data_IF_456365853286
#
_entry.id   IF_456365853286
#
_cell.length_a   1.000
_cell.length_b   1.000
_cell.length_c   1.000
_cell.angle_alpha   90.00
_cell.angle_beta   90.00
_cell.angle_gamma   90.00
#
_symmetry.space_group_name_H-M   'P 1'
#
loop_
_entity.id
_entity.type
_entity.pdbx_description
1 polymer ?
#
# COMPACT_ATOMS: atom_id res chain seq x y z
N UNK A 1 26.30 -11.31 -5.93
CA UNK A 1 24.30 -10.51 -4.98
C UNK A 1 24.77 -8.85 -5.49
N UNK A 2 23.52 -8.36 -6.16
CA UNK A 2 23.66 -6.33 -6.39
C UNK A 2 23.21 -6.00 -4.78
N UNK A 3 23.73 -5.14 -4.58
CA UNK A 3 23.09 -4.02 -3.78
C UNK A 3 22.73 -2.85 -4.24
N UNK A 4 21.10 -2.43 -4.43
CA UNK A 4 20.69 -1.50 -4.55
C UNK A 4 20.31 -0.49 -3.42
N UNK A 5 20.85 0.75 -3.68
CA UNK A 5 20.54 1.76 -2.79
C UNK A 5 18.98 2.26 -3.27
N UNK A 6 18.54 3.09 -2.24
CA UNK A 6 17.02 3.92 -2.55
C UNK A 6 16.79 4.40 -3.94
N UNK A 7 17.66 5.25 -4.24
CA UNK A 7 17.93 5.57 -5.75
C UNK A 7 17.63 4.48 -6.70
N UNK A 8 18.63 3.54 -7.01
CA UNK A 8 18.75 2.27 -7.70
C UNK A 8 17.24 1.62 -7.26
N UNK A 9 16.84 0.78 -6.36
CA UNK A 9 15.98 0.61 -6.16
C UNK A 9 14.46 1.56 -6.45
N UNK A 10 14.52 2.79 -6.57
CA UNK A 10 13.34 3.42 -7.09
C UNK A 10 12.91 4.01 -8.72
N UNK A 11 14.25 3.53 -9.66
CA UNK A 11 14.90 3.64 -10.65
C UNK A 11 14.05 2.42 -11.21
N UNK A 12 14.46 1.28 -10.32
CA UNK A 12 13.89 -0.13 -10.83
C UNK A 12 12.58 -0.23 -10.71
N UNK A 13 11.78 0.29 -9.91
CA UNK A 13 10.38 0.02 -10.04
C UNK A 13 9.35 1.24 -10.07
N UNK A 14 9.41 1.28 -11.51
CA UNK A 14 8.61 2.20 -12.27
C UNK A 14 7.01 2.07 -12.03
N UNK A 15 6.20 2.55 -11.34
CA UNK A 15 4.44 2.09 -11.35
C UNK A 15 4.01 1.18 -12.31
N UNK A 16 4.23 1.61 -13.74
CA UNK A 16 3.07 0.72 -14.52
C UNK A 16 3.67 -0.79 -14.72
N UNK A 17 5.28 -1.02 -14.62
CA UNK A 17 5.90 -2.29 -14.05
C UNK A 17 5.90 -3.04 -13.28
N UNK A 18 5.59 -2.11 -12.45
CA UNK A 18 5.08 -2.73 -10.61
C UNK A 18 3.99 -3.35 -10.21
N UNK A 19 2.98 -2.20 -11.27
CA UNK A 19 1.74 -2.97 -10.66
C UNK A 19 0.97 -3.90 -11.41
N UNK A 20 2.22 -4.39 -12.86
CA UNK A 20 1.72 -5.44 -13.58
C UNK A 20 2.47 -6.80 -13.11
N UNK A 21 3.64 -6.46 -12.69
CA UNK A 21 4.72 -7.45 -11.54
C UNK A 21 3.77 -7.85 -10.50
N UNK A 22 3.03 -6.98 -9.53
CA UNK A 22 2.24 -7.17 -8.48
C UNK A 22 0.92 -7.88 -9.22
N UNK A 23 -0.03 -7.54 -10.43
CA UNK A 23 -1.08 -8.49 -11.03
C UNK A 23 -0.80 -10.00 -10.90
N UNK A 24 0.53 -10.06 -11.32
CA UNK A 24 0.85 -11.41 -12.19
C UNK A 24 1.32 -12.14 -11.18
N UNK A 25 2.01 -11.64 -10.22
CA UNK A 25 2.35 -12.60 -8.91
C UNK A 25 0.70 -12.64 -7.73
N UNK A 26 -0.12 -11.87 -7.86
CA UNK A 26 -1.26 -12.10 -6.93
C UNK A 26 -1.90 -13.21 -7.75
N UNK A 27 -2.36 -13.52 -9.52
CA UNK A 27 -2.94 -14.01 -10.20
C UNK A 27 -1.80 -15.32 -10.25
N UNK A 28 -0.73 -15.67 -10.08
CA UNK A 28 -0.27 -16.94 -9.92
C UNK A 28 -0.15 -17.61 -8.85
N UNK A 29 -0.18 -16.38 -7.67
CA UNK A 29 0.33 -16.60 -6.56
C UNK A 29 1.83 -16.85 -6.04
N UNK A 30 2.27 -16.88 -4.86
CA UNK A 30 3.09 -17.59 -3.86
C UNK A 30 3.45 -18.11 -2.66
N UNK A 31 4.19 -18.88 -2.13
CA UNK A 31 4.39 -19.24 -1.50
C UNK A 31 4.62 -17.99 -0.17
N UNK A 32 3.70 -18.14 0.90
CA UNK A 32 3.90 -16.54 2.12
C UNK A 32 3.41 -17.67 3.24
N UNK A 33 4.23 -17.16 4.09
CA UNK A 33 4.04 -17.26 5.65
C UNK A 33 3.90 -16.26 6.34
N UNK A 34 3.13 -16.34 7.55
CA UNK A 34 2.44 -15.35 8.26
C UNK A 34 3.68 -14.40 8.78
N UNK A 35 3.82 -13.40 8.82
CA UNK A 35 4.62 -12.44 9.37
C UNK A 35 5.22 -13.10 10.88
N UNK A 36 6.59 -12.68 11.07
CA UNK A 36 7.01 -13.22 12.33
C UNK A 36 7.56 -12.41 12.96
N UNK A 37 7.42 -11.91 14.13
CA UNK A 37 7.96 -10.93 15.36
C UNK A 37 8.35 -11.38 16.43
N UNK A 38 9.92 -10.84 15.99
CA UNK A 38 10.45 -11.22 17.34
C UNK A 38 10.67 -9.86 18.35
N UNK A 39 10.44 -10.06 19.75
CA UNK A 39 11.20 -9.32 20.76
C UNK A 39 12.36 -9.02 20.39
N UNK A 40 13.08 -7.93 20.96
CA UNK A 40 14.55 -7.65 20.77
C UNK A 40 14.55 -6.93 22.23
N UNK A 41 15.07 -7.42 23.35
CA UNK A 41 15.16 -6.43 24.31
C UNK A 41 16.72 -5.92 24.35
N UNK A 42 16.06 -4.49 24.64
CA UNK A 42 17.23 -3.25 24.62
C UNK A 42 17.04 -2.84 26.31
N UNK A 43 18.22 -3.30 27.04
CA UNK A 43 18.52 -2.76 28.45
C UNK A 43 17.79 -1.28 28.57
N UNK A 44 16.97 -0.92 29.55
CA UNK A 44 17.42 0.43 29.44
C UNK A 44 15.72 1.52 29.24
N UNK A 45 15.09 0.46 27.79
CA UNK A 45 14.60 0.95 26.90
C UNK A 45 13.26 0.08 26.57
N UNK A 46 12.28 0.83 25.59
CA UNK A 46 11.13 -0.20 25.34
C UNK A 46 11.75 -1.10 24.52
N UNK A 47 10.73 -2.29 24.52
CA UNK A 47 11.78 -3.82 23.36
C UNK A 47 10.99 -3.06 22.10
N UNK A 48 12.58 -3.53 21.35
CA UNK A 48 12.64 -3.24 20.02
C UNK A 48 11.95 -4.60 19.49
N UNK A 49 11.50 -4.69 18.43
CA UNK A 49 11.34 -6.08 17.17
C UNK A 49 11.81 -5.97 16.10
N UNK A 50 12.11 -7.22 15.48
CA UNK A 50 12.47 -7.98 14.04
C UNK A 50 11.36 -8.56 13.59
N UNK A 51 10.90 -8.09 12.35
CA UNK A 51 10.24 -8.60 11.76
C UNK A 51 10.86 -9.06 10.49
N UNK A 52 9.93 -10.58 9.94
CA UNK A 52 10.38 -11.19 9.03
C UNK A 52 9.22 -11.81 7.79
N UNK A 53 9.10 -10.98 6.80
CA UNK A 53 8.01 -11.34 6.10
C UNK A 53 8.90 -12.00 5.04
N UNK A 54 9.31 -13.73 4.81
CA UNK A 54 9.40 -14.34 3.85
C UNK A 54 8.41 -14.59 3.09
N UNK A 55 8.86 -14.91 1.66
CA UNK A 55 7.39 -15.53 0.28
C UNK A 55 8.56 -15.99 -1.11
N UNK A 56 8.15 -16.66 -1.17
CA UNK A 56 8.96 -17.55 -2.49
C UNK A 56 8.24 -17.99 -3.43
N UNK A 57 8.67 -18.31 -4.59
CA UNK A 57 8.08 -19.14 -5.75
C UNK A 57 9.42 -19.89 -6.02
N UNK A 58 8.60 -21.42 -5.82
CA UNK A 58 9.46 -22.96 -5.47
C UNK A 58 10.63 -22.81 -6.68
N UNK A 59 11.57 -22.88 -6.95
CA UNK A 59 12.42 -23.30 -7.71
C UNK A 59 12.66 -22.16 -8.72
N UNK A 60 12.58 -21.08 -8.28
CA UNK A 60 12.59 -19.49 -8.81
C UNK A 60 13.29 -18.68 -8.15
N UNK A 61 12.32 -18.05 -7.11
CA UNK A 61 12.89 -16.89 -6.33
C UNK A 61 12.48 -17.15 -4.66
N UNK A 62 12.97 -16.87 -3.68
CA UNK A 62 12.85 -16.55 -2.68
C UNK A 62 13.00 -15.22 -1.98
N UNK A 63 12.72 -14.68 -1.15
CA UNK A 63 13.28 -13.24 -0.53
C UNK A 63 12.35 -13.50 0.94
N UNK A 64 12.95 -12.06 1.86
CA UNK A 64 12.71 -12.15 3.11
C UNK A 64 12.63 -10.25 3.48
N UNK A 65 11.92 -9.88 3.49
CA UNK A 65 11.98 -8.62 4.38
C UNK A 65 12.41 -9.00 5.57
N UNK A 66 13.51 -7.74 5.85
CA UNK A 66 14.03 -7.86 7.68
C UNK A 66 12.98 -6.42 7.80
N UNK A 67 12.61 -6.25 8.63
CA UNK A 67 12.35 -4.73 9.15
C UNK A 67 12.52 -4.84 11.00
N UNK A 68 13.64 -3.89 11.36
CA UNK A 68 13.61 -3.63 12.94
C UNK A 68 12.94 -2.25 13.60
N UNK A 69 12.39 -2.69 14.44
CA UNK A 69 11.88 -1.68 14.74
C UNK A 69 12.05 -1.03 16.27
N UNK A 70 12.84 0.07 16.71
CA UNK A 70 13.24 0.14 17.51
C UNK A 70 13.23 1.62 18.69
N UNK A 71 11.98 1.35 19.10
CA UNK A 71 11.27 2.52 19.77
C UNK A 71 12.46 3.69 19.83
N UNK A 72 13.89 3.22 21.14
CA UNK A 72 14.53 3.95 21.70
C UNK A 72 15.41 5.06 21.08
N UNK A 73 15.03 4.37 19.76
CA UNK A 73 16.58 5.29 18.07
C UNK A 73 15.69 6.86 18.12
N UNK A 74 14.53 6.62 18.63
CA UNK A 74 14.01 8.28 18.69
C UNK A 74 15.11 9.47 19.59
N UNK A 75 15.09 8.49 20.79
CA UNK A 75 16.28 9.49 22.09
C UNK A 75 17.66 9.42 21.12
N UNK A 76 17.88 8.93 19.98
CA UNK A 76 19.37 8.99 19.58
C UNK A 76 19.38 9.26 18.50
N UNK A 77 18.38 10.35 17.90
CA UNK A 77 18.12 10.82 16.41
C UNK A 77 18.33 10.06 15.40
N UNK A 78 17.87 8.97 15.44
CA UNK A 78 17.88 7.69 14.66
C UNK A 78 16.59 7.21 14.08
N UNK A 79 16.14 6.49 12.60
CA UNK A 79 15.18 6.35 12.87
C UNK A 79 14.53 5.13 13.28
N UNK A 80 13.59 4.89 13.72
CA UNK A 80 12.78 3.96 14.69
C UNK A 80 12.24 2.50 13.74
N UNK A 81 12.51 2.91 12.59
CA UNK A 81 12.34 2.10 11.95
C UNK A 81 13.00 1.96 10.75
N UNK A 82 13.82 0.54 10.13
CA UNK A 82 14.81 0.46 8.99
C UNK A 82 14.59 -0.89 8.89
N UNK A 83 14.20 -1.32 7.33
CA UNK A 83 14.51 -2.77 6.84
C UNK A 83 14.70 -2.38 5.43
N UNK A 84 15.14 -3.84 5.15
CA UNK A 84 16.31 -4.36 3.87
C UNK A 84 15.41 -5.43 3.17
N UNK A 85 15.62 -5.74 2.24
CA UNK A 85 15.11 -7.09 1.11
C UNK A 85 15.98 -7.65 1.07
N UNK A 86 15.68 -8.67 1.36
CA UNK A 86 17.07 -9.41 0.67
C UNK A 86 16.19 -10.81 -0.42
N UNK A 87 17.01 -10.97 -1.60
CA UNK A 87 16.31 -11.23 -2.66
C UNK A 87 17.19 -12.59 -3.02
N UNK A 88 17.03 -13.92 -3.50
CA UNK A 88 17.63 -14.97 -2.96
C UNK A 88 17.55 -16.06 -4.38
N UNK A 89 18.04 -16.59 -4.83
CA UNK A 89 17.89 -17.81 -5.99
C UNK A 89 17.11 -19.12 -5.39
N UNK A 90 15.68 -19.55 -5.60
CA UNK A 90 15.22 -20.71 -4.83
C UNK A 90 14.84 -22.09 -4.93
N UNK A 91 16.49 -22.43 -6.08
CA UNK A 91 16.47 -23.52 -6.36
C UNK A 91 17.94 -23.65 -5.99
N UNK A 92 18.81 -23.03 -5.18
CA UNK A 92 20.83 -22.70 -4.84
C UNK A 92 20.28 -22.57 -3.53
N UNK A 93 19.74 -21.69 -3.05
CA UNK A 93 20.19 -20.72 -2.13
C UNK A 93 20.87 -19.29 -2.20
N UNK A 94 21.38 -18.84 -3.20
CA UNK A 94 22.11 -18.11 -3.72
C UNK A 94 21.93 -16.60 -3.32
N UNK A 95 22.28 -15.16 -2.84
CA UNK A 95 21.88 -14.22 -2.92
C UNK A 95 21.97 -13.67 -3.84
N UNK A 96 21.13 -12.91 -4.46
CA UNK A 96 20.55 -12.62 -6.30
C UNK A 96 20.97 -11.01 -5.66
N UNK A 97 19.84 -10.37 -5.00
CA UNK A 97 20.14 -8.86 -4.43
C UNK A 97 19.86 -8.41 -3.10
N UNK A 98 20.32 -7.33 -2.41
CA UNK A 98 20.03 -6.45 -1.34
C UNK A 98 18.84 -5.51 -1.54
N UNK A 99 17.86 -5.12 -1.21
CA UNK A 99 17.34 -3.49 -2.08
C UNK A 99 16.90 -2.66 -0.46
N UNK A 100 16.96 -1.81 -0.95
CA UNK A 100 16.59 -0.33 0.26
C UNK A 100 15.17 -0.81 0.53
N UNK A 101 14.50 -1.30 1.53
CA UNK A 101 13.59 -1.92 2.40
C UNK A 101 12.60 -0.66 2.52
N UNK A 102 12.49 0.67 2.92
CA UNK A 102 11.82 1.61 2.78
C UNK A 102 11.24 1.86 1.39
N UNK A 103 12.14 2.62 0.69
CA UNK A 103 11.83 2.70 -0.97
C UNK A 103 10.71 1.58 -1.75
N UNK A 104 10.94 0.32 -1.37
CA UNK A 104 10.58 -1.17 -1.77
C UNK A 104 9.32 -0.88 -1.29
N UNK A 105 8.99 -0.60 0.00
CA UNK A 105 7.76 -1.06 0.88
C UNK A 105 6.66 -0.13 -0.05
N UNK A 106 7.57 1.23 0.21
CA UNK A 106 6.48 2.98 -0.30
C UNK A 106 5.80 2.35 -1.21
N UNK A 107 6.38 2.01 -2.63
CA UNK A 107 6.60 1.88 -4.03
C UNK A 107 5.45 0.50 -4.11
N UNK A 108 6.01 -0.11 -3.77
CA UNK A 108 5.40 -1.61 -3.55
C UNK A 108 3.73 -1.29 -2.93
N UNK A 109 3.34 -0.74 -1.97
CA UNK A 109 1.99 -0.48 -0.96
C UNK A 109 1.31 0.39 -2.27
N UNK A 110 2.10 1.55 -2.50
CA UNK A 110 1.12 2.45 -3.91
C UNK A 110 0.33 2.04 -4.92
N UNK A 111 1.60 0.81 -5.48
CA UNK A 111 1.19 -0.17 -6.40
C UNK A 111 -0.18 -0.94 -6.22
N UNK A 112 0.23 -2.13 -4.73
CA UNK A 112 -0.86 -2.34 -4.69
C UNK A 112 -2.45 -1.63 -4.37
N UNK A 113 -2.19 -0.25 -3.93
CA UNK A 113 -3.42 0.38 -4.18
C UNK A 113 -4.00 0.61 -5.20
N UNK A 114 -3.05 1.30 -6.43
CA UNK A 114 -2.87 1.42 -8.05
C UNK A 114 -3.85 0.56 -8.55
N UNK A 115 -3.26 -1.07 -8.46
CA UNK A 115 -3.54 -2.05 -8.91
C UNK A 115 -5.26 -2.63 -8.44
N UNK A 116 -5.59 -2.05 -7.14
CA UNK A 116 -6.57 -2.33 -6.46
C UNK A 116 -7.89 -1.21 -7.19
N UNK A 117 -7.31 -0.14 -7.52
CA UNK A 117 -8.57 1.14 -7.97
C UNK A 117 -8.42 0.63 -9.55
N UNK A 118 -7.30 0.03 -10.44
CA UNK A 118 -7.67 -0.40 -11.38
C UNK A 118 -9.22 -1.45 -12.20
N UNK A 119 -9.34 -2.38 -10.87
CA UNK A 119 -10.41 -3.07 -11.13
C UNK A 119 -11.72 -2.04 -10.30
N UNK A 120 -11.18 -1.17 -9.41
CA UNK A 120 -12.47 -0.92 -8.41
C UNK A 120 -12.72 0.49 -8.08
N UNK A 121 -12.24 1.51 -9.45
CA UNK A 121 -12.42 2.70 -9.39
C UNK A 121 -13.28 3.34 -10.66
N UNK A 122 -14.06 4.33 -10.67
CA UNK A 122 -14.38 4.64 -12.57
C UNK A 122 -13.41 4.99 -13.30
N UNK A 123 -13.58 4.28 -14.40
CA UNK A 123 -12.69 4.47 -15.36
C UNK A 123 -12.54 5.92 -15.80
N UNK A 124 -13.27 7.07 -15.64
CA UNK A 124 -13.66 8.24 -15.60
C UNK A 124 -12.99 9.09 -14.40
N UNK A 125 -12.13 8.34 -13.58
CA UNK A 125 -11.76 9.06 -12.60
C UNK A 125 -10.72 9.78 -12.16
N UNK A 126 -11.05 11.16 -12.06
CA UNK A 126 -10.14 12.21 -12.43
C UNK A 126 -9.70 13.17 -11.09
N UNK A 127 -10.67 12.55 -9.92
CA UNK A 127 -10.36 13.89 -8.82
C UNK A 127 -9.60 12.76 -7.85
N UNK A 128 -8.81 12.91 -7.15
CA UNK A 128 -8.59 12.10 -6.46
C UNK A 128 -7.96 12.99 -4.37
N UNK A 129 -8.22 12.16 -3.86
CA UNK A 129 -8.22 12.97 -1.81
C UNK A 129 -7.61 12.27 -1.37
N UNK A 130 -6.34 12.68 -0.69
CA UNK A 130 -5.83 12.38 -0.24
C UNK A 130 -5.84 12.46 1.00
N UNK A 131 -5.82 11.88 2.28
CA UNK A 131 -5.83 12.08 3.35
C UNK A 131 -4.90 11.52 3.92
N UNK A 132 -3.92 11.76 4.60
CA UNK A 132 -2.40 12.03 4.93
C UNK A 132 -1.34 12.90 4.45
N UNK A 133 -0.37 13.27 5.32
CA UNK A 133 0.72 13.91 4.38
C UNK A 133 2.07 13.41 5.17
N UNK A 134 2.03 11.98 5.06
CA UNK A 134 2.64 11.00 5.18
C UNK A 134 4.27 10.92 4.30
N UNK A 135 5.28 9.35 3.98
CA UNK A 135 5.77 9.23 3.25
C UNK A 135 4.94 8.84 1.97
N UNK A 136 3.60 7.77 2.23
CA UNK A 136 2.95 7.36 1.24
C UNK A 136 2.27 8.00 0.34
N UNK A 137 1.98 9.94 0.90
CA UNK A 137 1.21 10.49 -0.07
C UNK A 137 1.39 10.65 -1.18
N UNK A 138 2.64 11.21 -1.26
CA UNK A 138 3.15 11.49 -3.03
C UNK A 138 3.12 9.89 -4.19
N UNK A 139 3.43 8.90 -3.24
CA UNK A 139 3.68 7.45 -3.78
C UNK A 139 2.14 7.18 -4.39
N UNK A 140 1.49 7.28 -3.43
CA UNK A 140 -0.04 6.71 -3.33
C UNK A 140 -0.56 7.99 -5.03
N UNK A 141 -0.61 9.06 -5.21
CA UNK A 141 -0.28 9.81 -6.08
C UNK A 141 0.06 9.22 -7.15
N UNK A 142 1.31 8.86 -7.36
CA UNK A 142 2.06 9.09 -8.59
C UNK A 142 1.20 6.91 -8.88
N UNK A 143 0.91 6.44 -8.32
CA UNK A 143 0.38 5.44 -8.50
C UNK A 143 -0.72 5.17 -9.37
N UNK A 144 -2.00 6.06 -8.25
CA UNK A 144 -3.52 5.97 -9.03
C UNK A 144 -3.03 6.66 -9.87
N UNK A 145 -2.18 7.61 -10.23
CA UNK A 145 -2.34 8.20 -12.01
C UNK A 145 -1.77 7.50 -13.10
N UNK A 146 -1.39 5.91 -12.48
CA UNK A 146 -0.67 5.36 -13.69
C UNK A 146 -1.89 4.64 -14.37
N UNK A 147 -3.07 4.50 -13.66
CA UNK A 147 -4.42 3.21 -14.05
C UNK A 147 -5.76 4.19 -13.81
N UNK A 148 -5.78 5.77 -13.78
CA UNK A 148 -6.45 6.25 -13.62
C UNK A 148 -6.65 8.03 -14.84
N UNK A 149 -7.04 8.42 -15.07
CA UNK A 149 -7.09 10.29 -15.38
C UNK A 149 -6.89 11.28 -14.89
N UNK A 150 -6.06 10.99 -13.37
CA UNK A 150 -5.77 11.79 -12.55
C UNK A 150 -5.57 13.61 -12.72
N UNK A 151 -6.50 14.58 -12.92
CA UNK A 151 -6.37 15.59 -13.25
C UNK A 151 -6.16 16.35 -11.82
N UNK A 152 -6.84 16.35 -11.00
CA UNK A 152 -6.85 17.14 -9.83
C UNK A 152 -6.77 16.28 -8.38
N UNK A 153 -5.60 16.66 -7.64
CA UNK A 153 -5.49 16.05 -6.29
C UNK A 153 -5.36 17.23 -5.37
N UNK A 154 -6.90 16.79 -4.57
CA UNK A 154 -6.79 17.44 -3.10
C UNK A 154 -6.10 16.45 -1.87
N UNK A 155 -4.89 17.37 -1.44
CA UNK A 155 -4.43 17.13 0.23
C UNK A 155 -4.71 17.14 1.24
N UNK A 156 -5.01 17.01 2.22
CA UNK A 156 -5.65 16.93 3.32
C UNK A 156 -4.52 16.32 4.86
N UNK A 157 -4.68 17.36 5.52
CA UNK A 157 -3.73 16.41 6.73
C UNK A 157 -3.93 17.33 7.82
N UNK A 158 -3.69 16.77 9.08
CA UNK A 158 -3.66 17.89 10.50
C UNK A 158 -2.54 19.15 10.25
N UNK A 159 -2.07 18.98 9.61
CA UNK A 159 -0.98 20.40 9.59
C UNK A 159 -1.04 20.70 8.30
N UNK A 160 -1.71 22.06 7.99
CA UNK A 160 -2.22 22.71 6.91
C UNK A 160 -0.74 22.89 5.90
N UNK A 161 -0.06 23.51 7.04
CA UNK A 161 1.45 23.68 5.89
C UNK A 161 2.02 22.20 5.47
N UNK A 162 2.29 21.13 6.08
CA UNK A 162 2.28 19.77 5.52
C UNK A 162 1.41 19.60 4.14
N UNK A 163 0.11 19.29 4.51
CA UNK A 163 -0.47 19.08 2.99
C UNK A 163 -0.14 20.27 1.68
N UNK A 164 0.02 21.78 2.26
CA UNK A 164 0.52 22.51 1.13
C UNK A 164 1.87 21.67 0.39
N UNK A 165 2.81 21.33 1.67
CA UNK A 165 4.32 21.06 1.12
C UNK A 165 4.07 19.38 0.23
N UNK A 166 3.29 19.02 0.70
CA UNK A 166 2.25 17.73 -0.56
C UNK A 166 2.03 18.03 -1.60
N UNK A 167 1.53 18.88 -1.73
CA UNK A 167 0.16 19.29 -3.00
C UNK A 167 1.85 20.46 -3.51
N UNK A 168 1.96 21.03 -3.11
CA UNK A 168 3.64 21.96 -3.98
C UNK A 168 3.97 20.58 -4.73
N UNK A 169 4.65 19.54 -3.80
CA UNK A 169 5.59 18.88 -4.35
C UNK A 169 4.93 17.98 -5.55
N UNK A 170 3.39 17.61 -5.56
CA UNK A 170 2.73 17.03 -6.31
C UNK A 170 2.52 17.59 -7.73
N UNK A 171 2.21 19.03 -7.47
CA UNK A 171 2.04 20.01 -8.37
C UNK A 171 3.66 20.15 -9.68
N UNK A 172 4.53 19.98 -9.04
CA UNK A 172 6.05 19.80 -9.45
C UNK A 172 6.22 18.82 -10.28
N UNK A 173 5.59 17.55 -9.96
CA UNK A 173 6.72 16.66 -10.16
C UNK A 173 5.01 15.41 -11.26
N UNK A 174 3.90 15.51 -11.10
CA UNK A 174 2.67 14.94 -11.64
C UNK A 174 2.04 15.82 -12.82
N UNK A 175 2.23 17.49 -12.79
CA UNK A 175 2.12 18.17 -13.45
C UNK A 175 0.34 18.28 -13.85
N UNK A 176 -0.05 18.20 -12.43
CA UNK A 176 -1.42 17.80 -12.35
C UNK A 176 -2.11 19.30 -11.42
N UNK A 177 -3.49 19.47 -11.35
CA UNK A 177 -3.91 20.80 -10.26
C UNK A 177 -4.03 19.83 -8.92
N UNK A 178 -2.59 20.12 -7.94
CA UNK A 178 -2.83 19.60 -6.74
C UNK A 178 -3.12 20.61 -5.52
N UNK A 179 -3.94 20.52 -4.41
CA UNK A 179 -4.18 21.71 -3.71
C UNK A 179 -4.10 20.88 -2.46
N UNK A 180 -3.76 21.92 -1.39
CA UNK A 180 -4.16 21.77 0.01
C UNK A 180 -5.65 22.02 0.19
N UNK A 181 -5.96 21.53 1.73
CA UNK A 181 -7.20 21.90 2.35
C UNK A 181 -7.48 21.81 3.80
N UNK A 182 -8.07 22.39 4.07
CA UNK A 182 -8.13 22.02 5.47
C UNK A 182 -10.04 21.82 5.68
N UNK A 183 -10.47 21.96 4.99
CA UNK A 183 -12.10 21.21 4.40
C UNK A 183 -11.99 19.80 4.26
N UNK A 184 -11.71 18.55 4.55
CA UNK A 184 -11.64 17.34 4.43
C UNK A 184 -13.09 16.74 4.12
N UNK A 185 -14.09 17.14 4.47
CA UNK A 185 -15.39 16.70 4.39
C UNK A 185 -16.03 17.31 3.01
N UNK A 186 -15.95 18.39 2.91
CA UNK A 186 -16.33 18.90 1.52
C UNK A 186 -14.95 18.50 0.32
N UNK A 187 -14.37 18.08 0.38
CA UNK A 187 -13.02 17.27 -0.42
C UNK A 187 -13.62 16.14 -0.73
N UNK A 188 -13.66 15.11 0.24
CA UNK A 188 -14.68 13.61 0.27
C UNK A 188 -15.87 13.56 -0.76
N UNK A 189 -16.64 14.63 -0.39
CA UNK A 189 -17.66 14.58 -1.13
C UNK A 189 -17.30 14.69 -2.60
N UNK A 190 -16.42 15.76 -3.05
CA UNK A 190 -16.27 15.62 -4.38
C UNK A 190 -15.11 14.44 -5.07
N UNK A 191 -14.77 13.77 -4.47
CA UNK A 191 -14.05 12.93 -4.58
C UNK A 191 -14.32 11.45 -5.49
N UNK A 192 -13.50 11.59 -6.65
CA UNK A 192 -14.15 10.35 -7.06
C UNK A 192 -13.05 8.99 -6.85
N UNK A 193 -11.61 8.96 -5.95
CA UNK A 193 -10.97 8.34 -4.97
C UNK A 193 -10.53 8.91 -3.80
N UNK A 194 -10.65 8.38 -2.64
CA UNK A 194 -10.51 8.89 -1.82
C UNK A 194 -8.94 7.98 -1.15
N UNK A 195 -8.21 8.20 -1.13
CA UNK A 195 -6.82 7.29 -0.67
C UNK A 195 -6.47 7.94 0.62
N UNK A 196 -6.89 7.07 1.50
CA UNK A 196 -6.18 7.13 3.11
C UNK A 196 -5.05 6.50 3.70
N UNK A 197 -4.05 7.34 4.16
CA UNK A 197 -2.89 6.31 4.85
C UNK A 197 -2.23 7.24 5.96
N UNK A 198 -3.08 7.37 6.80
CA UNK A 198 -2.71 7.80 8.21
C UNK A 198 -2.24 7.03 9.55
N UNK A 199 -1.76 7.40 10.45
CA UNK A 199 -1.95 6.74 11.38
C UNK A 199 -3.41 6.58 12.68
N UNK A 200 -4.51 6.76 11.84
CA UNK A 200 -5.23 7.36 13.06
C UNK A 200 -5.31 6.22 13.17
N UNK A 201 -6.47 6.49 14.98
CA UNK A 201 -7.09 5.32 15.79
C UNK A 201 -8.65 5.47 15.52
N UNK A 202 -9.21 6.78 15.02
CA UNK A 202 -10.58 7.20 14.90
C UNK A 202 -11.01 7.12 13.31
N UNK A 203 -11.94 7.07 12.72
CA UNK A 203 -12.41 7.22 11.33
C UNK A 203 -12.01 8.85 10.93
N UNK A 204 -11.88 8.86 10.06
CA UNK A 204 -11.59 10.45 9.57
C UNK A 204 -12.20 10.62 7.94
N UNK A 205 -12.15 9.15 7.14
CA UNK A 205 -13.21 8.97 6.09
C UNK A 205 -14.47 8.64 6.17
N UNK A 206 -15.67 9.54 6.65
CA UNK A 206 -16.65 9.15 6.87
C UNK A 206 -17.79 8.95 6.31
N UNK A 207 -18.28 7.65 6.04
CA UNK A 207 -19.18 6.93 5.32
C UNK A 207 -20.45 8.02 4.57
N UNK A 208 -20.89 9.25 4.99
CA UNK A 208 -22.33 10.18 4.73
C UNK A 208 -21.16 10.99 3.77
N UNK A 209 -20.10 10.97 3.76
CA UNK A 209 -19.30 12.11 2.87
C UNK A 209 -18.92 11.03 1.47
N UNK A 210 -19.18 10.54 1.59
CA UNK A 210 -18.96 9.45 0.05
C UNK A 210 -19.87 9.25 -0.96
N UNK A 211 -19.59 9.96 -1.96
CA UNK A 211 -20.47 10.31 -3.00
C UNK A 211 -20.67 8.53 -3.97
N UNK A 212 -22.21 8.86 -4.65
CA UNK A 212 -21.71 7.78 -5.56
C UNK A 212 -20.80 7.57 -6.33
N UNK A 213 -20.32 6.20 -6.55
CA UNK A 213 -19.51 5.56 -7.60
C UNK A 213 -18.00 6.55 -6.73
N UNK A 214 -17.81 6.46 -5.64
CA UNK A 214 -16.12 6.67 -5.01
C UNK A 214 -16.11 5.56 -5.10
N UNK A 215 -14.34 5.62 -5.31
CA UNK A 215 -13.70 4.43 -4.20
C UNK A 215 -12.85 5.01 -3.30
N UNK A 216 -12.83 3.90 -2.49
CA UNK A 216 -12.31 4.27 -1.20
C UNK A 216 -10.88 3.15 -0.73
N UNK A 217 -9.64 3.82 -0.78
CA UNK A 217 -8.28 3.21 -0.97
C UNK A 217 -8.21 3.39 0.37
N UNK A 218 -7.99 2.48 1.55
CA UNK A 218 -7.50 2.58 3.28
C UNK A 218 -6.04 1.92 2.92
N UNK A 219 -5.02 2.29 3.43
CA UNK A 219 -3.94 1.77 3.56
C UNK A 219 -3.16 2.18 5.09
N UNK A 220 -3.25 2.96 5.47
CA UNK A 220 -2.98 3.64 7.11
C UNK A 220 -2.69 2.67 8.42
N UNK A 221 -4.05 2.17 8.14
CA UNK A 221 -4.35 1.41 9.39
C UNK A 221 -4.14 -0.15 9.62
N UNK A 222 -3.18 -0.77 10.15
CA UNK A 222 -2.24 -1.95 9.88
C UNK A 222 -1.95 -2.64 11.28
N UNK A 223 -2.83 -1.74 12.16
CA UNK A 223 -2.90 -2.04 13.69
C UNK A 223 -4.66 -2.77 13.78
N UNK A 224 -5.16 -3.71 14.65
CA UNK A 224 -6.17 -3.88 15.18
C UNK A 224 -7.09 -2.79 15.62
N UNK A 225 -6.10 -1.94 16.22
CA UNK A 225 -6.50 -0.67 16.89
C UNK A 225 -6.76 0.48 15.93
N UNK A 226 -5.76 0.41 14.55
CA UNK A 226 -6.04 1.69 14.17
C UNK A 226 -7.39 1.64 12.79
N UNK A 227 -8.03 2.83 12.50
CA UNK A 227 -8.74 2.94 11.20
C UNK A 227 -8.82 3.96 11.06
N UNK A 228 -9.03 4.39 9.99
CA UNK A 228 -9.20 5.26 8.98
C UNK A 228 -10.45 5.84 7.92
N UNK A 229 -11.70 4.68 8.33
CA UNK A 229 -13.33 4.59 8.13
C UNK A 229 -14.09 4.39 8.72
N UNK A 230 -15.35 4.62 9.25
CA UNK A 230 -16.48 4.53 9.86
C UNK A 230 -17.38 3.36 9.83
N UNK A 231 -18.01 2.62 10.17
CA UNK A 231 -18.76 1.81 9.96
C UNK A 231 -19.78 1.90 9.23
N UNK A 232 -20.28 3.51 8.85
CA UNK A 232 -21.03 3.83 7.57
C UNK A 232 -20.13 3.53 6.19
N UNK A 233 -19.00 4.18 5.90
CA UNK A 233 -18.50 3.28 4.50
C UNK A 233 -18.47 1.94 4.47
N UNK A 234 -18.12 1.05 5.51
CA UNK A 234 -17.95 -0.15 5.30
C UNK A 234 -19.54 -0.45 4.67
N UNK A 235 -20.39 -0.52 5.63
CA UNK A 235 -22.04 -0.51 4.94
C UNK A 235 -22.56 -0.28 3.87
N UNK A 236 -22.10 0.93 3.37
CA UNK A 236 -22.50 1.78 1.60
C UNK A 236 -21.78 0.60 0.98
N UNK A 237 -20.22 0.36 1.10
CA UNK A 237 -19.26 0.57 0.03
C UNK A 237 -19.25 -1.21 -0.31
N UNK A 238 -19.17 -1.80 -1.63
CA UNK A 238 -18.39 -3.03 -1.78
C UNK A 238 -16.98 -3.16 -1.30
N UNK A 239 -16.90 -3.94 -0.53
CA UNK A 239 -15.62 -4.08 0.32
C UNK A 239 -14.82 -5.47 -0.55
N UNK A 240 -13.32 -4.92 -0.43
CA UNK A 240 -12.61 -5.44 -1.27
C UNK A 240 -11.24 -5.22 -0.03
N UNK A 241 -10.64 -5.91 -0.15
CA UNK A 241 -8.61 -6.40 0.68
C UNK A 241 -7.71 -6.69 -0.23
N UNK A 242 -6.56 -6.75 0.48
CA UNK A 242 -5.32 -6.78 -0.22
C UNK A 242 -5.48 -8.67 -0.17
N UNK A 243 -5.24 -8.73 0.77
CA UNK A 243 -5.42 -10.37 1.79
C UNK A 243 -6.50 -10.42 2.41
N UNK A 244 -7.11 -11.65 2.47
CA UNK A 244 -8.49 -12.24 3.38
C UNK A 244 -7.45 -12.25 5.26
N UNK A 245 -6.66 -13.08 5.06
CA UNK A 245 -5.92 -13.60 6.09
C UNK A 245 -4.96 -12.27 6.95
N UNK A 246 -4.52 -11.31 5.83
CA UNK A 246 -3.94 -10.36 6.72
C UNK A 246 -4.86 -8.89 7.08
N UNK A 247 -5.92 -8.84 6.46
CA UNK A 247 -7.06 -7.39 6.21
C UNK A 247 -7.80 -7.91 7.43
N UNK A 248 -8.28 -8.77 7.62
CA UNK A 248 -9.08 -9.48 8.72
C UNK A 248 -8.00 -9.53 10.38
N UNK A 249 -6.95 -9.57 9.86
CA UNK A 249 -6.56 -9.75 11.59
C UNK A 249 -6.01 -8.29 11.73
N UNK A 250 -4.99 -7.57 10.87
CA UNK A 250 -4.41 -6.75 11.19
C UNK A 250 -5.04 -5.30 11.00
N UNK A 251 -5.98 -4.94 10.03
CA UNK A 251 -6.52 -3.59 9.82
C UNK A 251 -7.60 -3.51 10.16
N UNK A 252 -7.59 -2.81 11.52
CA UNK A 252 -8.87 -2.03 12.24
C UNK A 252 -10.23 -1.74 11.34
N UNK A 253 -9.71 -1.26 10.22
CA UNK A 253 -10.93 -0.87 9.53
C UNK A 253 -11.38 -1.71 8.83
N UNK A 254 -11.68 -3.43 9.34
CA UNK A 254 -12.00 -4.50 8.89
C UNK A 254 -11.90 -5.17 9.83
N UNK A 255 -11.60 -5.79 10.72
CA UNK A 255 -11.33 -6.33 11.81
C UNK A 255 -12.35 -6.19 13.16
N UNK A 256 -12.44 -4.73 13.08
CA UNK A 256 -13.55 -4.27 14.21
C UNK A 256 -14.86 -4.36 13.59
N UNK A 257 -15.34 -3.95 12.27
CA UNK A 257 -16.29 -4.46 11.63
C UNK A 257 -16.98 -5.89 11.69
N UNK A 258 -15.86 -6.68 11.57
CA UNK A 258 -15.83 -7.93 11.77
C UNK A 258 -16.39 -8.30 13.00
N UNK A 259 -15.33 -7.72 14.30
CA UNK A 259 -15.62 -8.15 15.73
C UNK A 259 -17.54 -7.65 16.25
N UNK A 260 -17.73 -6.34 15.93
CA UNK A 260 -19.23 -5.71 16.29
C UNK A 260 -20.29 -6.57 15.10
N UNK A 261 -20.04 -7.19 14.34
CA UNK A 261 -20.81 -7.69 12.97
C UNK A 261 -20.98 -6.76 12.32
N UNK A 262 -20.81 -5.33 12.22
CA UNK A 262 -21.26 -4.38 10.68
C UNK A 262 -20.79 -5.20 9.62
N UNK A 263 -19.77 -5.86 9.76
CA UNK A 263 -19.17 -6.54 8.26
C UNK A 263 -19.36 -8.08 8.46
N UNK A 264 -19.85 -8.89 7.50
CA UNK A 264 -19.39 -9.93 7.93
C UNK A 264 -17.85 -10.77 7.02
N UNK A 265 -17.35 -11.95 7.22
CA UNK A 265 -16.02 -12.14 6.66
C UNK A 265 -16.72 -13.09 4.88
N UNK A 266 -17.75 -13.45 5.03
CA UNK A 266 -18.05 -13.50 3.74
C UNK A 266 -19.15 -12.40 2.86
N UNK A 267 -19.15 -11.28 3.49
CA UNK A 267 -19.48 -10.16 2.71
C UNK A 267 -18.27 -8.74 2.55
N UNK A 268 -17.20 -9.74 2.72
CA UNK A 268 -15.72 -9.22 2.00
C UNK A 268 -15.66 -9.83 0.09
N UNK A 269 -16.50 -9.14 -0.16
CA UNK A 269 -16.39 -9.01 -1.74
C UNK A 269 -15.19 -9.99 -2.84
N UNK A 270 -14.41 -9.59 -2.60
CA UNK A 270 -12.93 -10.44 -2.55
C UNK A 270 -11.28 -9.87 -2.45
N UNK A 271 -10.54 -10.26 -2.76
CA UNK A 271 -9.13 -9.88 -2.65
C UNK A 271 -7.98 -9.78 -3.52
N UNK A 272 -7.12 -9.35 -3.70
CA UNK A 272 -6.11 -8.88 -5.36
C UNK A 272 -6.32 -10.59 -5.79
N UNK A 273 -6.06 -11.90 -4.60
CA UNK A 273 -5.96 -12.85 -5.84
C UNK A 273 -7.30 -12.97 -6.45
N UNK A 274 -8.33 -13.01 -6.01
CA UNK A 274 -9.79 -13.24 -6.79
C UNK A 274 -9.91 -12.20 -7.56
N UNK A 275 -9.24 -10.75 -7.44
CA UNK A 275 -9.68 -9.43 -8.67
C UNK A 275 -8.96 -10.14 -9.95
N UNK A 276 -7.65 -10.30 -9.85
CA UNK A 276 -6.36 -11.01 -10.67
C UNK A 276 -6.83 -12.65 -11.49
N UNK A 277 -7.36 -13.10 -10.57
CA UNK A 277 -7.56 -14.08 -11.24
C UNK A 277 -9.21 -14.41 -11.98
N UNK A 278 -9.61 -13.19 -12.09
CA UNK A 278 -11.29 -12.69 -12.64
C UNK A 278 -12.27 -13.80 -11.89
N UNK A 279 -11.75 -14.55 -10.20
CA UNK A 279 -13.14 -15.32 -9.63
C UNK A 279 -14.11 -14.11 -8.66
N UNK A 280 -13.66 -13.27 -8.26
CA UNK A 280 -14.23 -11.77 -8.19
C UNK A 280 -14.15 -10.83 -9.16
N UNK A 281 -15.47 -10.29 -9.38
CA UNK A 281 -16.12 -9.04 -10.22
C UNK A 281 -15.16 -8.00 -9.41
N UNK A 282 -14.58 -6.71 -10.16
CA UNK A 282 -14.35 -5.57 -9.85
C UNK A 282 -15.69 -4.94 -10.01
N UNK A 283 -15.54 -3.10 -10.16
CA UNK A 283 -16.43 -2.33 -10.26
C UNK A 283 -17.43 -2.76 -11.11
N UNK A 284 -19.10 -3.38 -10.45
CA UNK A 284 -20.15 -3.81 -11.39
C UNK A 284 -20.85 -2.61 -11.89
N UNK A 285 -21.36 -1.57 -11.34
CA UNK A 285 -21.72 -0.26 -11.38
C UNK A 285 -21.39 1.17 -11.20
N UNK A 286 -21.43 1.99 -12.11
CA UNK A 286 -21.11 3.40 -11.85
C UNK A 286 -21.44 4.49 -10.60
N UNK A 287 -22.63 3.89 -9.78
CA UNK A 287 -23.01 4.32 -8.65
C UNK A 287 -22.40 3.59 -7.38
N UNK A 288 -21.85 2.55 -7.32
CA UNK A 288 -21.64 2.04 -6.66
C UNK A 288 -19.97 2.14 -5.54
N UNK A 289 -20.19 1.87 -4.32
CA UNK A 289 -18.95 2.73 -3.56
C UNK A 289 -18.48 1.61 -3.51
N UNK A 290 -17.41 1.99 -3.89
CA UNK A 290 -15.89 0.46 -3.37
C UNK A 290 -15.38 0.83 -2.59
N UNK A 291 -14.61 0.22 -1.49
CA UNK A 291 -13.60 0.44 -0.34
C UNK A 291 -12.57 -0.88 -0.89
N UNK A 292 -11.24 -0.49 -0.94
CA UNK A 292 -10.35 -1.57 -0.68
C UNK A 292 -9.33 -1.12 0.75
N UNK A 293 -9.12 -2.51 1.17
CA UNK A 293 -8.44 -1.93 2.52
C UNK A 293 -6.88 -2.94 2.04
N UNK A 294 -5.87 -2.02 2.37
CA UNK A 294 -4.66 -3.06 2.29
C UNK A 294 -4.15 -2.74 4.14
N UNK A 295 -3.16 -3.96 4.40
CA UNK A 295 -2.35 -3.95 5.42
C UNK A 295 -0.78 -4.42 4.97
N UNK A 296 -0.33 -5.31 3.78
CA UNK A 296 0.49 -5.49 3.00
C UNK A 296 1.20 -6.28 3.12
N UNK A 297 1.53 -7.27 1.81
CA UNK A 297 1.48 -8.61 1.89
C UNK A 297 3.03 -9.48 1.39
N UNK A 298 3.59 -9.94 1.90
CA UNK A 298 5.01 -10.18 1.86
C UNK A 298 5.17 -10.87 0.46
N UNK A 299 4.55 -11.04 -0.67
CA UNK A 299 4.64 -11.39 -1.75
C UNK A 299 4.43 -10.25 -2.94
N UNK A 300 4.28 -8.91 -1.87
CA UNK A 300 3.82 -7.99 -2.90
C UNK A 300 5.95 -7.14 -3.00
N UNK A 301 6.26 -7.61 -1.78
CA UNK A 301 7.43 -7.31 -1.80
C UNK A 301 8.41 -8.18 -2.48
N UNK A 302 8.45 -9.55 -2.24
CA UNK A 302 8.72 -10.25 -3.54
C UNK A 302 8.51 -9.96 -4.85
N UNK A 303 7.44 -9.92 -5.42
CA UNK A 303 7.44 -8.96 -6.49
C UNK A 303 7.79 -7.96 -7.08
N UNK A 304 8.07 -7.17 -6.19
CA UNK A 304 9.10 -5.82 -6.62
C UNK A 304 10.13 -6.07 -6.55
N UNK A 305 10.60 -6.84 -5.64
CA UNK A 305 12.19 -7.59 -5.69
C UNK A 305 12.59 -8.19 -7.03
N UNK A 306 11.88 -9.07 -6.99
CA UNK A 306 12.23 -9.99 -8.92
C UNK A 306 12.37 -9.18 -9.79
N UNK A 307 11.50 -7.81 -10.10
CA UNK A 307 11.16 -7.07 -10.97
C UNK A 307 12.21 -5.81 -11.13
N UNK A 308 12.75 -5.85 -10.07
CA UNK A 308 13.89 -4.32 -9.61
C UNK A 308 15.64 -5.26 -9.79
N UNK A 309 15.19 -6.70 -9.66
CA UNK A 309 16.65 -7.58 -9.76
C UNK A 309 16.71 -7.42 -11.09
N UNK A 310 15.40 -8.31 -12.15
CA UNK A 310 15.38 -8.31 -13.65
C UNK A 310 15.82 -7.28 -14.34
N UNK A 311 14.86 -5.90 -14.11
CA UNK A 311 15.35 -4.75 -14.71
C UNK A 311 16.84 -4.39 -14.87
N UNK A 312 17.75 -4.91 -13.29
CA UNK A 312 19.32 -4.29 -13.71
C UNK A 312 19.79 -5.07 -14.12
N UNK A 313 19.57 -6.39 -14.06
CA UNK A 313 20.43 -7.39 -14.91
C UNK A 313 20.21 -7.01 -16.64
N UNK A 314 18.91 -6.78 -16.97
CA UNK A 314 18.77 -6.70 -18.25
C UNK A 314 19.69 -5.02 -18.76
N UNK A 315 19.58 -4.64 -18.01
CA UNK A 315 20.41 -2.97 -18.24
C UNK A 315 21.97 -3.11 -18.06
N UNK A 316 22.66 -4.67 -17.61
CA UNK A 316 23.68 -4.89 -17.79
C UNK A 316 24.12 -5.54 -19.28
N UNK A 317 23.05 -6.25 -19.40
CA UNK A 317 23.58 -7.61 -20.77
C UNK A 317 23.50 -6.17 -22.08
N UNK A 318 22.98 -5.37 -21.99
CA UNK A 318 23.23 -3.96 -23.14
C UNK A 318 23.79 -2.90 -23.19
N UNK A 319 25.04 -3.21 -22.22
CA UNK A 319 26.18 -2.11 -21.90
C UNK A 319 27.10 -2.98 -21.99
N UNK A 320 27.22 -4.18 -22.56
CA UNK A 320 28.33 -4.80 -22.40
C UNK A 320 28.93 -5.70 -24.27
#
# INVERSE_FOLDING_TARGET
>A
MRVMNAVETAEALPYPALIEALRDMFRSGCEMPLRHHHTVAVPGEPDATLLLMPAWVPGRYMGVKLVSVFPGNVTRGLPSISGQYMLSDATTGAGLALLDGAVLTARRTAAASALAADYLARRDAGHLVIVGTGSLSRALAEAHSQVRPIRKVTVWGRRAEAAEAVAADLRATLGCEALATTDLEGAVRRADIVSAATMSQTPLVLGEWLAEGCHVDLVGAYKPTMRESDDTAIRRARVHVDTRAGAMKEGGDIALPLASGVLSAEAIAGDLYDLTRGLAPGRQTAAEITLFKSVGAALEDLAGAILAFEASTAAKAQTQ
#
